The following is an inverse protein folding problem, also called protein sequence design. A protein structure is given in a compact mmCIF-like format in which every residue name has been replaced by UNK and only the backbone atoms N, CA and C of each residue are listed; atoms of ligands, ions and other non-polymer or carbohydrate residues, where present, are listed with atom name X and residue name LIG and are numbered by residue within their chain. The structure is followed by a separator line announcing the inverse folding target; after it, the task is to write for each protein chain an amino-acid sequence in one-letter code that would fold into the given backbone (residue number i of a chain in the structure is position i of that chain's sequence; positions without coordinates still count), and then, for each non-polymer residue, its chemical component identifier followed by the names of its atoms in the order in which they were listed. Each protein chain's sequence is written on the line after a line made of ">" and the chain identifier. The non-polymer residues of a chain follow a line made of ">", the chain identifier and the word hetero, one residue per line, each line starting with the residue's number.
data_IF_064063999792
#
_entry.id   IF_064063999792
#
_cell.length_a   1.000
_cell.length_b   1.000
_cell.length_c   1.000
_cell.angle_alpha   90.00
_cell.angle_beta   90.00
_cell.angle_gamma   90.00
#
_symmetry.space_group_name_H-M   'P 1'
#
loop_
_entity.id
_entity.type
_entity.pdbx_description
1 polymer ?
#
# COMPACT_ATOMS: atom_id res chain seq x y z
N UNK A 1 -2.13 12.87 0.06
CA UNK A 1 -3.52 13.51 0.31
C UNK A 1 -3.86 11.83 1.42
N UNK A 2 -4.62 12.21 2.20
CA UNK A 2 -5.06 11.36 3.26
C UNK A 2 -6.08 10.32 2.68
N UNK A 3 -5.77 9.27 2.29
CA UNK A 3 -6.34 7.74 1.82
C UNK A 3 -7.48 7.18 3.42
N UNK A 4 -6.72 7.02 4.05
CA UNK A 4 -7.61 6.49 5.21
C UNK A 4 -7.89 7.77 6.31
N UNK A 5 -9.15 8.06 6.93
CA UNK A 5 -9.11 9.30 7.59
C UNK A 5 -9.43 8.37 8.88
N UNK A 6 -10.01 7.06 9.34
CA UNK A 6 -9.87 6.90 10.71
C UNK A 6 -8.67 6.48 11.30
N UNK A 7 -7.84 5.57 10.60
CA UNK A 7 -6.08 6.24 11.09
C UNK A 7 -5.21 6.91 10.75
N UNK A 8 -5.91 7.95 9.87
CA UNK A 8 -4.60 8.79 9.40
C UNK A 8 -3.25 8.74 8.45
N UNK A 9 -3.90 7.79 7.50
CA UNK A 9 -2.86 7.49 6.81
C UNK A 9 -2.93 7.77 5.70
N UNK A 10 -1.95 8.49 5.27
CA UNK A 10 -1.61 9.10 3.50
C UNK A 10 -1.36 8.49 2.73
N UNK A 11 -1.35 8.81 1.41
CA UNK A 11 -0.95 8.31 0.38
C UNK A 11 0.50 7.69 0.19
N UNK A 12 0.98 8.32 0.74
CA UNK A 12 3.02 8.91 0.67
C UNK A 12 3.00 7.58 2.01
N UNK A 13 2.30 7.64 2.90
CA UNK A 13 2.37 6.33 3.96
C UNK A 13 2.37 5.60 3.24
N UNK A 14 1.53 4.84 2.48
CA UNK A 14 1.24 3.64 1.53
C UNK A 14 2.10 3.38 0.91
N UNK A 15 2.38 4.94 -0.41
CA UNK A 15 3.65 4.05 -0.91
C UNK A 15 4.91 4.02 -0.44
N UNK A 16 5.51 4.20 0.37
CA UNK A 16 6.44 4.20 0.96
C UNK A 16 6.80 2.51 1.62
N UNK A 17 5.66 2.33 2.25
CA UNK A 17 5.30 0.54 2.99
C UNK A 17 5.47 -0.11 1.50
N UNK A 18 4.79 -0.02 0.27
CA UNK A 18 5.04 -0.66 -0.61
C UNK A 18 6.12 -0.67 -1.37
N UNK A 19 7.14 -0.05 -1.47
CA UNK A 19 8.52 0.51 -1.83
C UNK A 19 9.26 -0.22 -1.02
N UNK A 20 8.95 -0.17 0.50
CA UNK A 20 9.75 -0.62 1.13
C UNK A 20 9.43 -2.79 1.54
N UNK A 21 8.72 -2.81 1.69
CA UNK A 21 7.83 -4.28 1.73
C UNK A 21 7.43 -5.23 0.77
N UNK A 22 7.19 -4.59 -0.41
CA UNK A 22 6.44 -5.19 -1.84
C UNK A 22 5.78 -6.15 -1.40
N UNK A 23 4.35 -5.93 -0.62
CA UNK A 23 3.25 -6.47 -0.15
C UNK A 23 2.49 -6.78 -1.37
N UNK A 24 2.50 -8.53 -1.55
CA UNK A 24 1.95 -9.36 -2.32
C UNK A 24 0.38 -9.18 -2.71
N UNK A 25 -0.29 -9.12 -1.12
CA UNK A 25 -1.92 -8.72 -1.00
C UNK A 25 -1.84 -7.71 -0.30
N UNK A 26 -2.93 -7.18 -0.06
CA UNK A 26 -3.71 -5.97 0.56
C UNK A 26 -3.17 -6.44 2.20
N UNK A 27 -4.02 -7.91 2.72
CA UNK A 27 -3.70 -8.02 4.14
C UNK A 27 -2.08 -7.92 4.38
N UNK A 28 -1.24 -8.24 3.68
CA UNK A 28 0.00 -7.99 4.02
C UNK A 28 0.57 -6.48 4.14
N UNK A 29 -0.32 -5.52 3.37
CA UNK A 29 -0.62 -4.40 3.15
C UNK A 29 -0.35 -3.64 4.96
N UNK A 30 -1.40 -3.77 5.24
CA UNK A 30 -2.51 -4.08 6.42
C UNK A 30 -1.23 -4.30 7.85
N UNK A 31 -0.62 -4.99 7.83
CA UNK A 31 0.10 -5.30 8.71
C UNK A 31 1.40 -4.41 9.09
N UNK A 32 1.77 -3.45 7.91
CA UNK A 32 2.56 -2.65 7.91
C UNK A 32 1.74 -1.62 8.12
N UNK A 33 0.97 -1.00 7.57
CA UNK A 33 0.09 0.27 7.72
C UNK A 33 -1.38 0.07 8.37
N UNK A 34 -1.89 0.80 9.07
CA UNK A 34 -3.41 0.36 9.74
C UNK A 34 -4.27 0.72 8.58
N UNK A 35 -4.16 0.49 7.21
CA UNK A 35 -5.46 1.16 6.42
C UNK A 35 -6.50 -0.05 6.52
N UNK A 36 -7.58 0.88 6.45
CA UNK A 36 -9.04 0.07 6.26
C UNK A 36 -8.83 -0.96 7.16
N UNK A 37 -8.87 -0.85 8.61
CA UNK A 37 -8.63 -1.92 9.41
C UNK A 37 -9.81 -1.51 10.28
N UNK A 38 -10.76 -0.09 10.19
CA UNK A 38 -11.87 0.58 10.67
C UNK A 38 -12.96 0.71 9.73
N UNK A 39 -13.09 1.83 9.37
CA UNK A 39 -14.83 1.60 8.28
C UNK A 39 -14.83 1.15 7.03
N UNK A 40 -13.30 0.52 6.64
CA UNK A 40 -13.24 -0.05 5.79
C UNK A 40 -13.44 0.69 4.45
N UNK A 41 -13.79 2.26 4.71
CA UNK A 41 -13.93 3.21 3.26
C UNK A 41 -12.76 3.32 2.08
N UNK A 42 -11.47 3.11 2.91
CA UNK A 42 -10.52 3.76 2.09
C UNK A 42 -9.72 2.21 1.26
N UNK A 43 -10.68 0.94 1.59
CA UNK A 43 -9.48 -0.29 1.18
C UNK A 43 -9.85 -0.02 -0.71
N UNK A 44 -10.44 0.22 -1.03
CA UNK A 44 -10.76 0.52 -2.98
C UNK A 44 -9.41 1.69 -3.22
N UNK A 45 -9.37 2.69 -2.69
CA UNK A 45 -8.38 3.50 -2.96
C UNK A 45 -7.11 3.02 -2.50
N UNK A 46 -6.86 2.21 -1.51
CA UNK A 46 -5.46 2.00 -1.32
C UNK A 46 -5.28 0.65 -1.74
N UNK A 47 -6.13 0.42 -2.02
CA UNK A 47 -5.44 -1.07 -2.77
C UNK A 47 -5.32 -0.35 -4.70
N UNK A 48 -5.52 0.42 -5.07
CA UNK A 48 -5.28 1.13 -6.00
C UNK A 48 -4.03 2.02 -6.16
N UNK A 49 -3.71 2.44 -5.04
CA UNK A 49 -2.10 2.94 -5.08
C UNK A 49 -1.54 1.90 -4.82
N UNK A 50 -1.63 0.60 -3.98
CA UNK A 50 -0.92 -0.42 -3.78
C UNK A 50 -0.35 -1.18 -5.29
N UNK A 51 -1.41 -1.20 -6.28
CA UNK A 51 -1.17 -1.75 -7.57
C UNK A 51 -0.72 -0.69 -8.06
N UNK A 52 -0.51 0.05 -8.58
CA UNK A 52 0.08 1.25 -8.96
C UNK A 52 1.51 1.28 -8.64
N UNK A 53 1.68 1.25 -7.57
CA UNK A 53 2.99 1.46 -6.51
C UNK A 53 3.79 0.07 -7.24
N UNK A 54 3.02 -1.18 -7.34
CA UNK A 54 4.10 -2.22 -7.07
C UNK A 54 4.42 -2.30 -9.06
N UNK A 55 3.49 -1.94 -9.53
CA UNK A 55 3.84 -1.65 -11.33
C UNK A 55 4.90 -1.09 -11.54
N UNK A 56 5.38 0.15 -10.72
CA UNK A 56 6.62 0.82 -10.26
C UNK A 56 7.69 0.46 -10.57
N UNK A 57 7.94 -0.57 -9.37
CA UNK A 57 9.30 -1.33 -8.81
C UNK A 57 9.59 -2.07 -9.94
N UNK A 58 11.08 -1.47 -10.51
CA UNK A 58 12.00 -2.34 -11.77
C UNK A 58 11.93 -3.49 -10.75
N UNK A 59 11.57 -4.73 -11.46
CA UNK A 59 11.98 -5.92 -11.05
C UNK A 59 13.27 -6.41 -11.72
N UNK A 60 14.11 -6.25 -10.49
CA UNK A 60 15.53 -6.58 -10.54
C UNK A 60 15.50 -8.16 -10.51
N UNK A 61 14.64 -9.13 -11.30
CA UNK A 61 14.49 -10.62 -11.66
C UNK A 61 15.88 -10.35 -12.71
N UNK A 62 17.05 -11.42 -12.67
CA UNK A 62 18.16 -11.85 -13.11
C UNK A 62 19.09 -10.59 -13.98
N UNK A 63 20.02 -10.60 -13.00
CA UNK A 63 21.57 -10.49 -13.09
C UNK A 63 22.05 -11.32 -12.39
N UNK A 64 22.25 -12.78 -13.02
CA UNK A 64 22.33 -14.09 -12.95
C UNK A 64 22.52 -14.84 -14.33
#
# INVERSE_FOLDING_TARGET
>A
MYVCLCNSVSDKTIRQAVRRYQPQTFQQLRSFVPVGTQCGKCVRAARQIMEDELQQIPEFKNIA
#
